data_IF_396171090948
#
_entry.id   IF_396171090948
#
_cell.length_a   1.000
_cell.length_b   1.000
_cell.length_c   1.000
_cell.angle_alpha   90.00
_cell.angle_beta   90.00
_cell.angle_gamma   90.00
#
_symmetry.space_group_name_H-M   'P 1'
#
loop_
_entity.id
_entity.type
_entity.pdbx_description
1 polymer ?
#
# COMPACT_ATOMS: atom_id res chain seq x y z
N UNK A 1 47.92 31.68 -45.47
CA UNK A 1 47.43 30.74 -44.87
C UNK A 1 47.08 30.38 -43.41
N UNK A 2 46.29 30.64 -42.54
CA UNK A 2 45.83 30.91 -41.37
C UNK A 2 45.34 29.54 -40.64
N UNK A 3 45.58 28.56 -39.84
CA UNK A 3 44.78 27.55 -39.70
C UNK A 3 43.89 28.04 -38.16
N UNK A 4 42.12 27.92 -38.22
CA UNK A 4 41.39 27.96 -37.28
C UNK A 4 41.53 26.95 -36.46
N UNK A 5 41.62 26.89 -35.21
CA UNK A 5 41.73 26.18 -34.12
C UNK A 5 40.28 26.34 -34.10
N UNK A 6 39.31 25.55 -34.03
CA UNK A 6 37.96 24.74 -33.42
C UNK A 6 37.44 24.33 -32.29
N UNK A 7 38.35 24.82 -30.84
CA UNK A 7 38.49 24.46 -29.58
C UNK A 7 36.75 24.73 -29.36
N UNK A 8 35.40 23.97 -29.44
CA UNK A 8 34.72 23.34 -28.98
C UNK A 8 34.69 22.26 -27.85
N UNK A 9 35.34 22.79 -26.53
CA UNK A 9 35.50 22.07 -25.57
C UNK A 9 33.94 22.67 -25.09
N UNK A 10 32.58 21.89 -25.25
CA UNK A 10 32.01 21.62 -24.19
C UNK A 10 31.77 21.27 -22.99
N UNK A 11 32.17 22.07 -21.95
CA UNK A 11 32.18 21.93 -20.39
C UNK A 11 30.66 21.12 -20.12
N UNK A 12 30.38 19.71 -19.94
CA UNK A 12 29.27 19.15 -19.37
C UNK A 12 29.41 19.36 -18.11
N UNK A 13 29.01 20.68 -17.60
CA UNK A 13 28.66 20.74 -16.10
C UNK A 13 28.44 20.17 -15.33
N UNK A 14 28.76 19.08 -13.92
CA UNK A 14 28.23 17.81 -13.80
C UNK A 14 26.74 17.80 -13.50
N UNK A 15 25.94 17.36 -13.91
CA UNK A 15 24.81 17.48 -13.56
C UNK A 15 24.69 17.00 -12.01
N UNK A 16 23.63 18.18 -11.67
CA UNK A 16 23.34 17.94 -10.18
C UNK A 16 22.50 16.82 -9.76
N UNK A 17 23.00 16.07 -9.26
CA UNK A 17 21.72 15.23 -8.87
C UNK A 17 21.13 15.48 -7.68
N UNK A 18 19.69 15.67 -8.16
CA UNK A 18 18.52 16.21 -7.32
C UNK A 18 18.62 14.80 -6.46
N UNK A 19 18.34 15.25 -5.23
CA UNK A 19 18.71 14.43 -3.72
C UNK A 19 16.77 13.47 -4.04
N UNK A 20 15.98 14.55 -4.38
CA UNK A 20 14.70 14.13 -4.15
C UNK A 20 14.31 13.05 -5.25
N UNK A 21 14.68 13.49 -6.21
CA UNK A 21 14.49 12.44 -7.34
C UNK A 21 15.08 11.22 -7.64
N UNK A 22 16.47 11.20 -6.70
CA UNK A 22 17.42 9.51 -6.15
C UNK A 22 15.91 9.36 -5.19
N UNK A 23 15.50 9.55 -4.20
CA UNK A 23 14.51 9.14 -3.12
C UNK A 23 13.36 8.79 -3.45
N UNK A 24 13.07 9.51 -4.82
CA UNK A 24 11.66 8.95 -5.31
C UNK A 24 12.02 8.07 -6.48
N UNK A 25 13.03 8.05 -6.87
CA UNK A 25 13.30 6.47 -7.65
C UNK A 25 13.68 5.57 -7.00
N UNK A 26 14.45 5.06 -6.55
CA UNK A 26 14.42 4.37 -5.13
C UNK A 26 12.93 4.32 -4.57
N UNK A 27 12.11 4.55 -4.12
CA UNK A 27 10.99 5.02 -3.70
C UNK A 27 9.83 3.82 -4.20
N UNK A 28 10.16 4.72 -5.67
CA UNK A 28 9.06 3.82 -6.61
C UNK A 28 9.35 2.53 -7.10
N UNK A 29 10.84 2.17 -7.13
CA UNK A 29 11.14 0.23 -7.33
C UNK A 29 10.73 -0.35 -6.36
N UNK A 30 10.90 0.04 -4.45
CA UNK A 30 10.62 -0.84 -4.05
C UNK A 30 9.25 -0.60 -3.45
N UNK A 31 8.74 0.15 -3.65
CA UNK A 31 7.28 0.17 -3.21
C UNK A 31 5.91 0.58 -4.00
N UNK A 32 6.05 0.73 -5.23
CA UNK A 32 5.21 0.82 -6.40
C UNK A 32 3.84 -0.35 -6.07
N UNK A 33 4.29 -1.32 -6.32
CA UNK A 33 3.63 -2.43 -6.16
C UNK A 33 3.06 -2.85 -4.55
N UNK A 34 3.68 -2.91 -3.64
CA UNK A 34 3.31 -3.07 -2.37
C UNK A 34 2.40 -2.15 -2.34
N UNK A 35 2.39 -0.37 -2.53
CA UNK A 35 1.55 0.26 -2.17
C UNK A 35 0.28 0.29 -3.18
N UNK A 36 0.49 -0.15 -4.07
CA UNK A 36 -0.92 -0.62 -5.04
C UNK A 36 -1.77 -1.74 -4.68
N UNK A 37 -0.63 -2.87 -4.29
CA UNK A 37 -1.22 -3.84 -3.62
C UNK A 37 -2.66 -3.32 -2.03
N UNK A 38 -1.75 -2.21 -1.52
CA UNK A 38 -2.20 -1.95 -0.38
C UNK A 38 -3.81 -1.14 -0.87
N UNK A 39 -3.45 -0.32 -1.57
CA UNK A 39 -4.39 0.84 -1.96
C UNK A 39 -5.70 -0.11 -2.91
N UNK A 40 -5.34 -1.01 -3.70
CA UNK A 40 -7.00 -1.85 -4.34
C UNK A 40 -7.34 -2.47 -3.45
N UNK A 41 -6.46 -3.33 -2.41
CA UNK A 41 -7.26 -3.91 -0.91
C UNK A 41 -8.15 -2.99 0.14
N UNK A 42 -8.17 -2.02 0.13
CA UNK A 42 -8.85 -0.76 0.39
C UNK A 42 -10.38 -0.20 -0.37
N UNK A 43 -9.61 0.20 -1.92
CA UNK A 43 -10.55 0.75 -2.58
C UNK A 43 -11.63 -0.18 -3.63
N UNK A 44 -10.82 -1.58 -3.72
CA UNK A 44 -11.19 -2.28 -4.24
C UNK A 44 -11.51 -2.37 -6.39
N UNK A 45 -10.72 -1.27 -6.42
CA UNK A 45 -10.70 -0.86 -7.42
C UNK A 45 -8.76 -0.39 -8.20
N UNK A 46 -8.30 -1.23 -9.35
CA UNK A 46 -6.79 -1.21 -9.88
C UNK A 46 -6.60 0.51 -10.36
N UNK A 47 -7.52 1.23 -11.20
CA UNK A 47 -7.41 2.50 -11.40
C UNK A 47 -7.07 3.53 -10.38
N UNK A 48 -8.16 3.03 -9.60
CA UNK A 48 -8.51 4.32 -8.46
C UNK A 48 -7.49 4.20 -7.43
N UNK A 49 -6.49 2.81 -7.31
CA UNK A 49 -5.30 2.51 -6.32
C UNK A 49 -4.57 2.78 -6.72
N UNK A 50 -3.88 2.65 -8.68
CA UNK A 50 -2.93 3.61 -8.96
C UNK A 50 -2.86 5.26 -9.61
N UNK A 51 -3.78 5.95 -9.43
CA UNK A 51 -4.46 7.06 -9.18
C UNK A 51 -3.30 7.87 -7.49
N UNK A 52 -3.78 7.25 -6.77
CA UNK A 52 -3.61 7.18 -5.17
C UNK A 52 -2.18 6.97 -5.11
N UNK A 53 -1.39 5.57 -5.65
CA UNK A 53 -0.63 5.52 -5.42
C UNK A 53 0.86 6.71 -6.35
N UNK A 54 0.31 7.21 -7.51
CA UNK A 54 1.06 8.29 -8.24
C UNK A 54 1.03 9.43 -7.03
N UNK A 55 -0.11 9.56 -6.93
CA UNK A 55 -0.33 11.16 -6.04
C UNK A 55 0.51 11.27 -4.47
N UNK A 56 0.88 9.84 -4.22
CA UNK A 56 1.49 9.48 -3.31
C UNK A 56 2.90 9.91 -3.10
N UNK A 57 3.38 9.35 -4.73
CA UNK A 57 4.67 9.29 -4.80
C UNK A 57 5.04 10.94 -5.32
N UNK A 58 3.91 11.79 -5.85
CA UNK A 58 3.85 13.06 -6.05
C UNK A 58 4.49 13.79 -4.74
N UNK A 59 3.78 13.52 -4.11
CA UNK A 59 3.68 14.13 -2.57
C UNK A 59 5.04 13.99 -1.81
N UNK A 60 5.73 12.28 -2.66
CA UNK A 60 6.91 12.34 -1.27
C UNK A 60 7.90 13.49 -2.45
N UNK A 61 7.79 13.41 -3.21
CA UNK A 61 8.95 14.06 -4.63
C UNK A 61 9.13 15.89 -4.12
N UNK A 62 7.83 16.31 -3.21
CA UNK A 62 8.17 17.26 -2.62
C UNK A 62 8.39 17.48 -1.33
N UNK A 63 8.61 16.69 -0.79
CA UNK A 63 9.14 16.85 0.68
C UNK A 63 10.57 17.19 0.73
N UNK A 64 10.91 17.52 1.53
CA UNK A 64 12.33 17.43 2.18
C UNK A 64 12.84 16.36 2.20
N UNK A 65 13.89 15.71 1.47
CA UNK A 65 14.49 14.02 1.60
C UNK A 65 15.00 13.88 3.18
N UNK A 66 15.23 15.16 3.24
CA UNK A 66 16.30 14.68 4.78
C UNK A 66 15.33 14.35 6.27
N UNK A 67 14.02 15.10 6.23
CA UNK A 67 13.33 14.60 6.78
C UNK A 67 12.85 13.25 6.94
N UNK A 68 12.39 12.53 5.46
CA UNK A 68 11.49 11.79 4.94
C UNK A 68 12.18 10.37 4.74
N UNK A 69 13.94 10.69 4.46
CA UNK A 69 14.28 9.53 4.37
C UNK A 69 14.55 8.11 5.36
N UNK A 70 14.75 8.33 6.51
CA UNK A 70 14.67 7.28 7.63
C UNK A 70 13.23 6.64 7.65
N UNK A 71 12.33 6.92 7.38
CA UNK A 71 10.83 6.78 7.62
C UNK A 71 10.03 6.44 6.03
N UNK A 72 10.71 6.52 4.88
CA UNK A 72 10.05 6.19 3.37
C UNK A 72 8.90 5.87 3.79
N UNK A 73 9.01 3.99 4.16
CA UNK A 73 7.98 2.93 4.07
C UNK A 73 6.74 3.79 5.00
N UNK A 74 6.98 3.75 6.13
CA UNK A 74 5.68 4.18 6.91
C UNK A 74 5.08 5.28 6.51
N UNK A 75 6.01 6.20 5.91
CA UNK A 75 5.12 7.40 5.43
C UNK A 75 4.25 7.67 4.85
N UNK A 76 5.12 6.80 2.98
CA UNK A 76 4.33 6.63 2.30
C UNK A 76 2.94 5.75 2.72
N UNK A 77 3.07 4.46 3.08
CA UNK A 77 1.91 4.16 3.26
C UNK A 77 1.03 5.01 4.35
N UNK A 78 0.88 5.62 5.13
CA UNK A 78 0.48 6.70 6.01
C UNK A 78 -0.31 7.35 4.61
N UNK A 79 0.68 7.89 3.93
CA UNK A 79 -0.23 9.05 3.06
C UNK A 79 -1.07 8.13 2.05
N UNK A 80 -0.96 6.98 1.60
CA UNK A 80 -1.79 6.24 0.73
C UNK A 80 -2.58 5.81 1.24
N UNK A 81 -2.66 5.79 2.54
CA UNK A 81 -3.72 5.11 3.44
C UNK A 81 -4.95 6.72 3.64
N UNK A 82 -4.07 7.29 3.97
CA UNK A 82 -5.18 8.74 4.07
C UNK A 82 -5.51 8.84 2.98
N UNK A 83 -5.57 8.87 1.71
CA UNK A 83 -5.69 9.29 0.38
C UNK A 83 -6.82 8.38 0.19
N UNK A 84 -6.61 6.79 0.38
CA UNK A 84 -7.76 5.69 -0.06
C UNK A 84 -8.51 6.26 0.89
N UNK A 85 -8.75 6.39 1.94
CA UNK A 85 -10.16 6.49 3.01
C UNK A 85 -10.71 8.24 2.97
N UNK A 86 -10.03 9.07 2.38
CA UNK A 86 -10.24 10.47 1.94
C UNK A 86 -11.18 10.03 0.83
N UNK A 87 -10.94 9.66 -0.10
CA UNK A 87 -11.41 9.20 -1.41
C UNK A 87 -12.68 8.58 -0.78
N UNK A 88 -12.98 7.25 -0.36
CA UNK A 88 -13.76 6.58 0.33
C UNK A 88 -15.18 7.79 1.13
N UNK A 89 -14.78 8.21 2.23
CA UNK A 89 -15.31 8.97 2.60
C UNK A 89 -16.09 10.31 1.62
N UNK A 90 -15.05 10.82 0.30
CA UNK A 90 -15.67 11.88 -0.35
C UNK A 90 -17.03 10.72 -1.31
N UNK A 91 -16.88 9.47 -2.04
CA UNK A 91 -17.86 8.62 -2.55
C UNK A 91 -18.88 8.45 -1.99
N UNK A 92 -18.76 8.21 -0.67
CA UNK A 92 -20.09 8.05 0.08
C UNK A 92 -20.70 9.62 0.06
N UNK A 93 -20.10 10.83 0.64
CA UNK A 93 -21.36 11.93 0.38
C UNK A 93 -21.84 12.07 -0.80
N UNK A 94 -21.53 11.48 -2.08
CA UNK A 94 -21.82 11.88 -3.31
C UNK A 94 -22.86 10.79 -3.61
N UNK A 95 -22.85 9.66 -3.15
CA UNK A 95 -24.36 8.56 -3.33
C UNK A 95 -25.19 8.55 -2.10
N UNK A 96 -25.27 9.66 -1.43
CA UNK A 96 -26.59 9.52 -0.03
C UNK A 96 -26.56 8.13 1.00
N UNK A 97 -25.17 7.66 1.01
CA UNK A 97 -25.09 6.16 1.96
C UNK A 97 -25.12 6.97 2.95
N UNK A 98 -25.86 6.33 4.22
CA UNK A 98 -26.01 6.66 5.39
C UNK A 98 -24.61 6.05 6.07
N UNK A 99 -24.30 6.53 7.22
CA UNK A 99 -23.14 6.73 8.36
C UNK A 99 -22.82 5.14 9.11
N UNK A 100 -23.31 4.03 8.84
CA UNK A 100 -23.34 3.14 9.43
C UNK A 100 -22.59 1.80 9.69
N UNK A 101 -21.69 1.76 8.10
CA UNK A 101 -21.25 0.52 8.21
C UNK A 101 -19.45 1.24 7.33
N UNK A 102 -18.24 1.45 7.86
CA UNK A 102 -17.11 1.22 7.68
C UNK A 102 -17.18 -0.57 7.27
N UNK A 103 -18.20 -0.99 6.28
CA UNK A 103 -18.29 -2.08 5.29
C UNK A 103 -17.97 -1.49 3.97
N UNK A 104 -16.63 -1.70 3.97
CA UNK A 104 -15.80 -2.19 2.44
C UNK A 104 -16.82 -2.17 1.44
N UNK A 105 -17.27 -1.12 0.31
CA UNK A 105 -17.62 -1.05 -0.86
C UNK A 105 -16.69 -1.70 -1.92
N UNK A 106 -16.27 -2.87 -1.76
CA UNK A 106 -16.21 -3.51 -3.29
C UNK A 106 -17.13 -3.78 -4.19
N UNK A 107 -17.66 -2.53 -4.48
CA UNK A 107 -18.67 -2.06 -5.87
C UNK A 107 -17.60 -1.76 -7.27
N UNK A 108 -16.52 -2.82 -7.32
CA UNK A 108 -16.00 -3.25 -8.78
C UNK A 108 -16.17 -4.71 -9.16
N UNK A 109 -16.34 -5.11 -10.59
CA UNK A 109 -15.88 -5.89 -11.48
C UNK A 109 -15.36 -6.69 -11.01
N UNK A 110 -13.51 -6.29 -10.55
CA UNK A 110 -12.44 -6.53 -10.54
C UNK A 110 -12.41 -7.13 -8.96
N UNK A 111 -12.65 -8.47 -8.67
CA UNK A 111 -12.30 -9.28 -7.32
C UNK A 111 -10.76 -8.74 -6.79
N UNK A 112 -10.69 -7.95 -5.71
CA UNK A 112 -9.03 -7.09 -5.15
C UNK A 112 -8.30 -8.52 -4.88
N UNK A 113 -8.82 -9.80 -5.01
CA UNK A 113 -7.70 -10.90 -5.04
C UNK A 113 -7.09 -11.33 -6.29
N UNK A 114 -7.71 -11.13 -7.43
CA UNK A 114 -7.25 -10.83 -9.02
C UNK A 114 -6.37 -10.28 -9.10
N UNK A 115 -6.62 -8.93 -8.76
CA UNK A 115 -5.88 -8.17 -9.05
C UNK A 115 -4.37 -8.19 -7.89
N UNK A 116 -4.45 -8.57 -6.96
CA UNK A 116 -3.27 -8.58 -6.32
C UNK A 116 -2.66 -9.77 -6.74
N UNK A 117 -3.52 -10.99 -7.39
CA UNK A 117 -2.61 -12.25 -7.75
C UNK A 117 -1.98 -11.55 -9.43
N UNK A 118 -2.65 -10.80 -10.22
CA UNK A 118 -2.11 -10.11 -11.40
C UNK A 118 -0.58 -9.84 -10.93
N UNK A 119 -0.60 -8.84 -9.82
CA UNK A 119 0.68 -7.91 -9.55
C UNK A 119 1.13 -8.92 -8.99
N UNK A 120 1.11 -9.84 -8.15
CA UNK A 120 2.34 -11.07 -7.45
C UNK A 120 2.76 -12.08 -8.91
N UNK A 121 2.38 -11.92 -10.28
CA UNK A 121 2.57 -12.93 -11.04
C UNK A 121 2.13 -14.37 -10.78
N UNK A 122 0.79 -14.51 -10.04
CA UNK A 122 0.77 -16.06 -9.95
C UNK A 122 -0.49 -16.26 -10.76
N UNK A 123 -0.20 -17.39 -11.74
CA UNK A 123 -1.35 -17.62 -12.54
C UNK A 123 -2.16 -18.22 -11.89
N UNK A 124 -2.30 -19.09 -10.79
CA UNK A 124 -3.16 -19.69 -10.32
C UNK A 124 -3.21 -19.69 -8.44
N UNK A 125 -4.28 -19.15 -8.07
CA UNK A 125 -4.23 -18.82 -6.13
C UNK A 125 -4.34 -20.34 -6.10
N UNK A 126 -4.21 -20.85 -5.19
CA UNK A 126 -4.71 -21.98 -4.37
C UNK A 126 -6.33 -21.90 -3.54
N UNK A 127 -6.98 -22.20 -3.61
CA UNK A 127 -8.17 -22.15 -2.93
C UNK A 127 -7.84 -21.78 -1.41
N UNK A 128 -7.29 -22.27 -0.55
CA UNK A 128 -7.07 -22.38 0.70
C UNK A 128 -6.87 -20.99 0.78
N UNK A 129 -5.74 -20.07 -0.35
CA UNK A 129 -5.31 -18.77 -0.27
C UNK A 129 -6.71 -18.04 -0.37
N UNK A 130 -7.51 -18.44 -1.14
CA UNK A 130 -8.90 -17.25 -1.97
C UNK A 130 -9.51 -17.25 -0.68
N UNK A 131 -9.47 -18.37 0.20
CA UNK A 131 -10.70 -18.48 1.99
C UNK A 131 -9.80 -17.81 2.69
N UNK A 132 -9.24 -17.87 2.95
CA UNK A 132 -7.93 -17.20 3.93
C UNK A 132 -7.97 -15.67 3.46
N UNK A 133 -8.02 -15.16 2.25
CA UNK A 133 -8.38 -13.50 2.07
C UNK A 133 -9.68 -13.13 2.41
N UNK A 134 -10.46 -14.35 1.92
CA UNK A 134 -12.01 -14.01 2.14
C UNK A 134 -12.43 -13.72 3.80
N UNK A 135 -11.79 -14.51 4.57
CA UNK A 135 -11.57 -14.37 5.91
C UNK A 135 -11.23 -13.56 7.12
N UNK A 136 -10.15 -12.61 6.05
CA UNK A 136 -9.22 -11.38 6.28
C UNK A 136 -10.38 -9.99 6.15
N UNK A 137 -10.90 -10.39 5.28
CA UNK A 137 -12.12 -9.30 4.52
C UNK A 137 -13.16 -9.47 5.61
N UNK A 138 -13.59 -10.53 6.45
CA UNK A 138 -14.69 -10.17 7.51
C UNK A 138 -14.39 -9.76 8.56
N UNK A 139 -12.72 -9.66 9.09
CA UNK A 139 -12.43 -9.28 10.55
C UNK A 139 -12.83 -8.00 10.89
N UNK A 140 -12.87 -7.66 11.81
CA UNK A 140 -12.97 -6.04 12.29
C UNK A 140 -12.05 -5.08 11.51
N UNK A 141 -12.19 -3.98 11.13
CA UNK A 141 -11.36 -3.04 10.23
C UNK A 141 -10.28 -2.84 10.61
N UNK A 142 -9.87 -2.50 12.07
CA UNK A 142 -8.63 -2.70 12.62
C UNK A 142 -7.66 -3.64 12.44
N UNK A 143 -8.09 -4.94 13.03
CA UNK A 143 -8.02 -6.50 12.94
C UNK A 143 -7.13 -6.06 11.28
N UNK A 144 -8.25 -6.14 10.36
CA UNK A 144 -8.22 -6.27 8.90
C UNK A 144 -6.82 -5.22 8.44
N UNK A 145 -7.26 -3.85 8.94
CA UNK A 145 -5.80 -2.97 8.28
C UNK A 145 -4.60 -3.28 9.29
N UNK A 146 -4.05 -3.99 10.09
CA UNK A 146 -3.25 -4.28 11.07
C UNK A 146 -2.55 -5.47 9.97
N UNK A 147 -3.47 -6.75 9.72
CA UNK A 147 -2.87 -7.65 8.91
C UNK A 147 -3.07 -7.09 7.37
N UNK A 148 -3.21 -6.15 6.54
CA UNK A 148 -2.72 -6.05 5.49
C UNK A 148 -1.70 -5.46 5.34
N UNK A 149 -1.54 -4.19 6.23
CA UNK A 149 -0.18 -3.35 6.44
C UNK A 149 0.69 -4.46 7.16
N UNK A 150 0.61 -5.60 7.84
CA UNK A 150 1.49 -6.73 7.96
C UNK A 150 2.13 -7.59 6.61
N UNK A 151 1.12 -8.07 6.21
CA UNK A 151 1.45 -9.53 5.24
C UNK A 151 0.91 -8.61 3.16
N UNK A 152 0.71 -7.28 3.27
CA UNK A 152 0.97 -7.14 1.71
C UNK A 152 1.69 -6.43 1.72
N UNK A 153 1.84 -4.90 2.82
CA UNK A 153 2.92 -3.99 2.92
C UNK A 153 4.61 -4.18 3.41
N UNK A 154 4.40 -5.65 3.73
CA UNK A 154 5.49 -6.36 5.21
C UNK A 154 6.11 -5.28 5.96
N UNK A 155 5.09 -4.31 6.94
CA UNK A 155 5.90 -3.34 7.38
C UNK A 155 5.72 -4.17 9.11
N UNK A 156 7.12 -3.80 9.75
CA UNK A 156 7.63 -4.21 10.30
C UNK A 156 6.12 -3.05 12.15
N UNK A 157 6.38 -3.97 13.01
CA UNK A 157 5.05 -3.35 14.22
C UNK A 157 5.12 -2.27 14.24
N UNK A 158 6.48 -1.53 14.34
CA UNK A 158 6.84 -0.26 14.94
C UNK A 158 6.21 0.76 13.56
N UNK A 159 6.45 0.60 12.16
CA UNK A 159 5.91 1.14 11.01
C UNK A 159 4.17 0.94 10.83
N UNK A 160 4.09 -0.28 11.13
CA UNK A 160 2.54 -0.70 11.55
C UNK A 160 2.09 0.78 12.28
N UNK A 161 2.43 0.85 13.71
CA UNK A 161 2.17 1.22 14.68
C UNK A 161 2.02 3.38 14.71
N UNK A 162 3.21 3.75 13.53
CA UNK A 162 3.38 5.13 12.74
C UNK A 162 2.56 5.36 11.90
N UNK A 163 2.34 3.56 11.26
CA UNK A 163 1.07 4.49 9.85
C UNK A 163 -0.09 4.45 10.35
N UNK A 164 -0.48 3.94 11.51
CA UNK A 164 -1.99 3.98 11.84
C UNK A 164 -1.98 4.68 13.35
N UNK A 165 -1.32 5.21 13.82
CA UNK A 165 -1.06 6.16 14.66
C UNK A 165 -1.75 5.42 16.24
N UNK A 166 -1.25 3.96 16.79
CA UNK A 166 -1.48 3.27 17.85
C UNK A 166 0.47 3.06 18.63
N UNK A 167 0.05 2.21 19.65
CA UNK A 167 1.45 1.68 20.25
C UNK A 167 1.30 0.62 19.56
N UNK A 168 3.01 0.52 19.38
CA UNK A 168 3.33 -0.51 18.97
C UNK A 168 3.01 -2.33 20.05
N UNK A 169 2.78 -1.79 21.47
CA UNK A 169 1.97 -2.86 21.88
C UNK A 169 0.96 -3.08 21.52
N UNK A 170 0.00 -2.31 21.16
CA UNK A 170 -1.16 -2.75 20.89
C UNK A 170 -1.36 -3.14 19.52
N UNK A 171 -0.25 -2.70 18.57
CA UNK A 171 0.00 -3.27 17.04
C UNK A 171 -0.10 -4.95 17.45
N UNK A 172 1.16 -5.31 18.34
CA UNK A 172 0.92 -6.64 18.96
C UNK A 172 -0.64 -7.21 19.25
N UNK A 173 -1.21 -6.66 19.98
CA UNK A 173 -2.43 -7.44 20.56
C UNK A 173 -3.27 -7.67 19.82
N UNK A 174 -3.47 -6.81 18.44
CA UNK A 174 -4.74 -6.47 17.64
C UNK A 174 -4.20 -7.84 16.33
N UNK A 175 -2.73 -7.97 16.14
CA UNK A 175 -2.47 -8.87 15.58
C UNK A 175 -2.98 -10.30 15.18
N UNK A 176 -2.40 -10.36 17.13
CA UNK A 176 -2.58 -11.62 18.06
C UNK A 176 -3.99 -12.07 17.81
N UNK A 177 -5.20 -10.85 18.28
CA UNK A 177 -6.29 -11.08 18.01
C UNK A 177 -6.39 -11.63 16.57
N UNK A 178 -6.33 -10.46 15.69
CA UNK A 178 -6.89 -11.50 14.09
C UNK A 178 -6.07 -12.40 13.87
N UNK A 179 -5.08 -12.86 14.46
CA UNK A 179 -4.69 -14.47 13.92
C UNK A 179 -5.64 -15.86 14.57
N UNK A 180 -5.29 -15.31 15.87
CA UNK A 180 -6.38 -16.51 16.26
C UNK A 180 -7.73 -16.43 15.63
N UNK A 181 -8.49 -15.30 15.37
CA UNK A 181 -9.61 -15.51 14.74
C UNK A 181 -9.58 -15.90 13.34
N UNK A 182 -8.61 -15.99 12.86
CA UNK A 182 -8.32 -16.22 11.44
C UNK A 182 -8.18 -18.27 11.60
N UNK A 183 -7.21 -18.10 12.34
CA UNK A 183 -6.91 -19.98 12.92
C UNK A 183 -7.91 -20.78 13.26
N UNK A 184 -8.98 -20.50 14.12
CA UNK A 184 -10.80 -20.58 14.40
C UNK A 184 -11.59 -20.78 12.89
N UNK A 185 -11.47 -19.75 12.53
CA UNK A 185 -12.30 -19.46 10.67
C UNK A 185 -11.43 -20.60 10.03
N UNK A 186 -10.35 -21.04 10.19
CA UNK A 186 -9.97 -21.96 9.13
C UNK A 186 -10.20 -23.25 9.48
N UNK A 187 -9.53 -23.37 10.64
CA UNK A 187 -10.26 -24.68 10.93
C UNK A 187 -11.63 -25.16 10.94
N UNK A 188 -12.71 -24.74 11.17
CA UNK A 188 -13.96 -24.97 10.64
C UNK A 188 -14.14 -25.12 9.60
N UNK A 189 -13.46 -24.21 8.39
CA UNK A 189 -13.63 -24.51 6.61
C UNK A 189 -12.69 -25.67 5.93
N UNK A 190 -11.65 -26.36 6.94
CA UNK A 190 -10.61 -27.16 7.02
C UNK A 190 -10.90 -28.26 8.04
N UNK A 191 -11.68 -28.72 8.28
CA UNK A 191 -11.89 -29.34 9.50
C UNK A 191 -10.80 -30.57 9.30
N UNK A 192 -9.68 -31.06 10.13
CA UNK A 192 -8.56 -31.84 9.91
C UNK A 192 -9.71 -33.39 9.85
N UNK A 193 -9.41 -34.05 8.61
CA UNK A 193 -9.41 -36.07 8.76
C UNK A 193 -9.11 -36.19 10.22
N UNK A 194 -9.54 -36.96 10.95
CA UNK A 194 -9.02 -37.70 11.88
C UNK A 194 -8.48 -39.01 11.02
#
# INVERSE_FOLDING_TARGET
MKDVKDNNSMSESPRVINPAALLLRSAMSDFEIPLTKYAVSILGDLEQARDVVQDTFLKLYKQDPEKVRQKVKSWLFTVCRNHCYDLIKRNRRTSNLEEDEISYIASSEDNPFQVISFLEGREEINEKIKILYSLIEELPSRQREVMRLKFQANLSYKEIAETIGISTSNVGFVMHSALKKLREDMKEKFPRKS
#
